data_IF_331843711204
#
_entry.id   IF_331843711204
#
_cell.length_a   1.000
_cell.length_b   1.000
_cell.length_c   1.000
_cell.angle_alpha   90.00
_cell.angle_beta   90.00
_cell.angle_gamma   90.00
#
_symmetry.space_group_name_H-M   'P 1'
#
loop_
_entity.id
_entity.type
_entity.pdbx_description
1 polymer ?
#
# COMPACT_ATOMS: atom_id res chain seq x y z
N UNK A 1 25.89 12.67 15.14
CA UNK A 1 26.27 11.44 16.70
C UNK A 1 27.40 10.44 16.93
N UNK A 2 27.93 10.90 17.76
CA UNK A 2 29.08 10.05 17.72
C UNK A 2 28.84 8.13 18.30
N UNK A 3 27.63 7.87 18.53
CA UNK A 3 27.61 6.40 19.44
C UNK A 3 27.04 5.53 18.41
N UNK A 4 26.44 5.88 17.05
CA UNK A 4 26.56 4.94 16.31
C UNK A 4 27.92 4.66 15.23
N UNK A 5 28.37 5.54 15.39
CA UNK A 5 29.29 5.16 14.98
C UNK A 5 30.37 4.20 15.49
N UNK A 6 30.73 4.09 16.83
CA UNK A 6 31.31 3.26 17.85
C UNK A 6 30.59 1.68 17.81
N UNK A 7 29.32 1.32 17.21
CA UNK A 7 28.59 0.22 17.24
C UNK A 7 29.33 -0.46 16.55
N UNK A 8 29.61 -1.81 16.55
CA UNK A 8 29.85 -2.60 16.04
C UNK A 8 28.60 -2.94 15.26
N UNK A 9 28.68 -2.81 13.38
CA UNK A 9 27.82 -3.05 12.97
C UNK A 9 26.94 -4.54 12.50
N UNK A 10 27.88 -5.84 12.92
CA UNK A 10 27.59 -7.27 12.55
C UNK A 10 26.88 -7.38 14.13
N UNK A 11 27.10 -6.89 15.26
CA UNK A 11 26.40 -7.82 16.44
C UNK A 11 25.43 -6.57 17.01
N UNK A 12 25.46 -5.40 16.39
CA UNK A 12 24.39 -4.43 16.48
C UNK A 12 23.53 -5.29 15.92
N UNK A 13 23.36 -5.56 14.43
CA UNK A 13 22.50 -6.71 13.45
C UNK A 13 22.25 -7.96 14.16
N UNK A 14 22.96 -8.74 15.06
CA UNK A 14 22.75 -9.79 15.48
C UNK A 14 21.83 -9.81 16.72
N UNK A 15 22.00 -8.32 17.90
CA UNK A 15 21.47 -7.98 18.88
C UNK A 15 19.86 -7.52 18.18
N UNK A 16 19.66 -7.25 17.22
CA UNK A 16 18.47 -6.46 16.61
C UNK A 16 17.54 -7.90 16.17
N UNK A 17 18.11 -8.89 15.61
CA UNK A 17 17.41 -9.52 15.12
C UNK A 17 17.03 -10.41 15.91
N UNK A 18 17.57 -10.82 16.89
CA UNK A 18 17.26 -11.54 18.33
C UNK A 18 16.43 -10.91 18.94
N UNK A 19 16.55 -9.53 18.91
CA UNK A 19 15.21 -8.95 19.48
C UNK A 19 13.72 -8.52 18.89
N UNK A 20 13.86 -8.52 17.58
CA UNK A 20 12.89 -8.65 16.36
C UNK A 20 12.61 -10.16 16.31
N UNK A 21 13.47 -11.37 16.67
CA UNK A 21 12.47 -12.65 17.11
C UNK A 21 11.76 -12.43 18.06
N UNK A 22 12.25 -12.57 19.21
CA UNK A 22 11.72 -12.24 20.30
C UNK A 22 9.86 -11.68 21.18
N UNK A 23 9.82 -10.65 19.66
CA UNK A 23 8.55 -9.46 19.59
C UNK A 23 7.81 -10.34 18.71
N UNK A 24 8.05 -10.68 17.75
CA UNK A 24 7.46 -11.48 16.57
C UNK A 24 6.39 -12.18 17.47
N UNK A 25 5.16 -12.16 17.08
CA UNK A 25 4.16 -12.75 17.76
C UNK A 25 3.39 -13.31 16.53
N UNK A 26 3.35 -14.72 16.30
CA UNK A 26 2.71 -15.61 15.54
C UNK A 26 1.18 -15.61 15.27
N UNK A 27 1.12 -14.15 14.33
CA UNK A 27 -0.44 -13.31 14.61
C UNK A 27 -0.69 -14.03 12.88
N UNK A 28 -2.41 -14.42 12.65
CA UNK A 28 -3.06 -14.57 11.98
C UNK A 28 -2.76 -13.50 10.52
N UNK A 29 -2.09 -13.58 9.29
CA UNK A 29 -2.36 -12.88 8.51
C UNK A 29 -1.67 -11.43 8.69
N UNK A 30 -0.08 -11.22 8.17
CA UNK A 30 0.64 -9.77 8.55
C UNK A 30 0.28 -8.95 6.97
N UNK A 31 -0.09 -7.43 7.42
CA UNK A 31 -0.19 -6.76 6.81
C UNK A 31 1.58 -6.02 6.30
N UNK A 32 1.87 -6.56 5.15
CA UNK A 32 3.47 -5.73 4.74
C UNK A 32 2.88 -4.25 3.80
N UNK A 33 3.27 -3.43 4.76
CA UNK A 33 3.19 -1.94 3.52
C UNK A 33 4.67 -1.82 2.89
N UNK A 34 4.01 -1.65 1.61
CA UNK A 34 5.26 -0.79 0.84
C UNK A 34 5.05 0.44 0.39
N UNK A 35 6.18 1.11 1.12
CA UNK A 35 6.07 2.89 1.13
C UNK A 35 7.43 3.35 0.33
N UNK A 36 7.50 4.14 -0.16
CA UNK A 36 8.77 5.20 -0.55
C UNK A 36 8.25 6.01 0.21
N UNK A 37 10.05 7.03 0.50
CA UNK A 37 10.43 7.86 1.14
C UNK A 37 11.84 8.23 0.51
N UNK A 38 11.50 9.67 0.66
CA UNK A 38 12.54 10.71 0.16
C UNK A 38 13.09 11.03 1.79
N UNK A 39 14.42 10.92 1.91
CA UNK A 39 15.28 11.38 3.35
C UNK A 39 15.43 12.78 3.11
N UNK A 40 14.90 13.10 4.46
CA UNK A 40 15.03 14.90 4.57
C UNK A 40 16.40 15.04 4.84
N UNK A 41 16.68 16.19 4.34
CA UNK A 41 18.40 16.59 4.43
C UNK A 41 19.05 15.73 3.76
N UNK A 42 18.98 14.94 2.98
CA UNK A 42 19.98 13.83 2.05
C UNK A 42 21.03 14.26 0.87
N UNK A 43 20.14 15.71 0.58
CA UNK A 43 20.28 16.12 -0.75
C UNK A 43 21.69 17.06 -0.57
N UNK A 44 22.94 16.71 -0.83
CA UNK A 44 24.35 17.31 -1.06
C UNK A 44 24.00 17.99 -2.50
N UNK A 45 23.70 19.57 -2.60
CA UNK A 45 23.96 20.66 -3.08
C UNK A 45 25.71 20.50 -3.83
N UNK A 46 26.24 20.12 -2.72
CA UNK A 46 27.60 20.78 -2.60
C UNK A 46 28.40 19.34 -3.52
N UNK A 47 28.10 18.33 -3.62
CA UNK A 47 28.73 17.56 -4.69
C UNK A 47 27.49 16.78 -5.65
N UNK A 48 26.27 17.53 -5.86
CA UNK A 48 25.46 17.39 -7.26
C UNK A 48 25.03 16.45 -6.81
N UNK A 49 24.37 15.58 -5.47
CA UNK A 49 23.89 14.59 -5.24
C UNK A 49 22.37 14.81 -4.89
N UNK A 50 21.49 14.66 -5.94
CA UNK A 50 19.90 13.98 -5.46
C UNK A 50 19.56 13.99 -3.92
N UNK A 51 18.29 13.65 -3.70
CA UNK A 51 17.77 13.42 -2.19
C UNK A 51 17.75 11.98 -2.51
N UNK A 52 18.06 11.28 -1.32
CA UNK A 52 18.19 9.74 -1.53
C UNK A 52 16.65 9.29 -1.16
N UNK A 53 15.95 8.81 -2.26
CA UNK A 53 14.77 7.88 -2.14
C UNK A 53 15.43 6.42 -1.64
N UNK A 54 14.12 5.70 -1.24
CA UNK A 54 14.27 4.32 -0.43
C UNK A 54 13.02 3.96 -0.20
N UNK A 55 12.36 2.85 -1.21
CA UNK A 55 11.72 2.02 -0.91
C UNK A 55 11.57 1.31 0.66
N UNK A 56 10.41 0.79 1.14
CA UNK A 56 10.73 -0.05 2.54
C UNK A 56 9.65 -0.95 2.58
N UNK A 57 9.53 -1.95 3.27
CA UNK A 57 8.72 -2.69 3.25
C UNK A 57 8.30 -3.00 5.32
N UNK A 58 7.43 -2.81 5.39
CA UNK A 58 6.58 -2.48 6.83
C UNK A 58 5.73 -3.40 7.14
N UNK A 59 6.31 -4.55 7.91
CA UNK A 59 5.03 -5.59 8.84
C UNK A 59 4.88 -4.75 9.74
N UNK A 60 2.99 -4.26 9.47
CA UNK A 60 2.75 -3.61 10.44
C UNK A 60 2.11 -4.03 12.00
N UNK A 61 1.66 -5.33 12.01
CA UNK A 61 0.96 -6.32 13.11
C UNK A 61 2.72 -5.91 14.25
N UNK A 62 4.15 -6.59 13.41
CA UNK A 62 5.51 -6.48 14.30
C UNK A 62 5.96 -5.47 14.28
N UNK A 63 5.71 -4.23 14.10
CA UNK A 63 6.06 -2.87 13.72
C UNK A 63 7.81 -2.79 13.16
N UNK A 64 8.07 -3.70 12.77
CA UNK A 64 9.37 -3.89 12.09
C UNK A 64 9.16 -3.87 10.20
N UNK A 65 10.69 -3.08 10.18
CA UNK A 65 11.04 -3.12 8.60
C UNK A 65 11.72 -4.67 8.56
N UNK A 66 11.19 -5.06 7.25
CA UNK A 66 11.16 -6.44 6.53
C UNK A 66 12.45 -6.45 5.80
N UNK A 67 12.49 -4.85 4.77
CA UNK A 67 13.36 -4.83 3.97
C UNK A 67 13.33 -3.59 3.44
N UNK A 68 14.53 -3.11 2.60
CA UNK A 68 14.45 -1.91 2.36
C UNK A 68 15.40 -1.49 0.96
N UNK A 69 15.17 -0.83 -0.27
CA UNK A 69 15.99 -0.66 -1.16
C UNK A 69 15.98 0.89 -2.00
N UNK A 70 17.41 1.35 -1.47
CA UNK A 70 17.35 2.33 -2.14
C UNK A 70 17.20 2.82 -3.77
N UNK A 71 16.43 3.44 -4.16
CA UNK A 71 16.06 3.87 -5.60
C UNK A 71 17.31 4.45 -6.00
N UNK A 72 17.76 3.85 -7.35
CA UNK A 72 18.52 4.51 -8.13
C UNK A 72 18.71 6.15 -8.63
N UNK A 73 19.58 6.44 -8.59
CA UNK A 73 19.35 8.05 -8.96
C UNK A 73 18.54 8.70 -10.48
N UNK A 74 18.79 7.53 -11.23
CA UNK A 74 18.00 7.95 -12.42
C UNK A 74 16.83 6.85 -12.72
N UNK A 75 16.40 6.45 -11.61
CA UNK A 75 15.12 5.52 -11.56
C UNK A 75 14.45 5.65 -10.72
N UNK A 76 12.84 4.97 -10.28
CA UNK A 76 12.07 5.92 -9.54
C UNK A 76 11.44 4.19 -8.78
N UNK A 77 10.36 4.47 -7.78
CA UNK A 77 9.78 3.14 -6.74
C UNK A 77 9.43 2.62 -7.39
N UNK A 78 8.72 2.27 -8.73
CA UNK A 78 7.87 1.13 -9.58
C UNK A 78 9.18 0.35 -9.68
N UNK A 79 10.32 0.65 -10.34
CA UNK A 79 11.14 -0.12 -10.62
C UNK A 79 12.15 -0.88 -9.22
N UNK A 80 12.14 -0.31 -7.97
CA UNK A 80 12.68 -0.60 -6.21
C UNK A 80 11.66 -1.79 -5.82
N UNK A 81 10.24 -1.36 -6.22
CA UNK A 81 9.69 -2.35 -5.26
C UNK A 81 9.35 -3.83 -6.15
N UNK A 82 9.74 -4.02 -7.22
CA UNK A 82 9.68 -5.29 -7.62
C UNK A 82 11.01 -5.85 -7.28
N UNK A 83 11.99 -5.44 -6.98
CA UNK A 83 13.37 -5.75 -6.26
C UNK A 83 13.19 -5.91 -4.98
N UNK A 84 12.58 -5.70 -4.01
CA UNK A 84 12.43 -5.55 -2.85
C UNK A 84 11.29 -6.42 -2.70
N UNK A 85 10.42 -7.04 -3.92
CA UNK A 85 9.74 -8.08 -3.16
C UNK A 85 10.03 -9.38 -3.78
N UNK A 86 11.00 -9.66 -4.48
CA UNK A 86 11.74 -10.98 -4.67
C UNK A 86 12.53 -11.35 -3.55
N UNK A 87 12.96 -10.28 -2.97
CA UNK A 87 13.77 -10.54 -1.31
C UNK A 87 13.22 -10.94 -0.13
N UNK A 88 11.36 -10.87 -0.05
CA UNK A 88 10.85 -10.88 1.14
C UNK A 88 10.26 -12.05 0.86
N UNK A 89 9.92 -12.64 1.94
CA UNK A 89 8.94 -14.04 2.32
C UNK A 89 7.76 -13.11 2.81
N UNK A 90 6.73 -13.58 1.64
CA UNK A 90 5.46 -12.79 1.38
C UNK A 90 4.09 -13.70 1.80
N UNK A 91 4.36 -14.87 1.67
CA UNK A 91 3.37 -16.22 1.94
C UNK A 91 2.39 -16.21 3.00
N UNK A 92 1.22 -16.07 2.67
CA UNK A 92 -0.27 -15.60 3.59
C UNK A 92 0.39 -14.46 3.99
N UNK A 93 0.52 -13.50 3.69
CA UNK A 93 0.45 -12.20 3.68
C UNK A 93 -0.42 -11.03 2.94
N UNK A 94 -0.94 -9.84 3.71
CA UNK A 94 -1.41 -8.77 2.55
C UNK A 94 -0.50 -8.01 2.57
N UNK A 95 0.04 -7.88 0.88
CA UNK A 95 0.80 -6.49 0.98
C UNK A 95 -0.24 -5.36 0.44
N UNK A 96 0.40 -4.01 1.02
CA UNK A 96 -0.28 -2.42 0.67
C UNK A 96 0.38 -1.97 -0.15
N UNK A 97 0.07 -1.39 -1.02
CA UNK A 97 0.76 -0.16 -1.83
C UNK A 97 0.45 0.76 -2.26
N UNK A 98 0.93 1.84 -2.04
CA UNK A 98 0.89 3.06 -2.67
C UNK A 98 0.01 2.94 -4.07
N UNK A 99 -0.44 4.34 -4.63
CA UNK A 99 -0.70 4.26 -5.86
C UNK A 99 0.35 4.30 -7.03
N UNK A 100 1.62 4.62 -6.80
CA UNK A 100 2.62 4.70 -7.94
C UNK A 100 2.36 3.02 -8.34
N UNK A 101 2.51 2.15 -7.29
CA UNK A 101 3.34 0.58 -7.37
C UNK A 101 1.95 0.48 -8.09
N UNK A 102 0.49 0.71 -8.24
CA UNK A 102 -0.74 -0.51 -8.83
C UNK A 102 -0.34 -0.42 -10.27
N UNK A 103 0.71 -1.52 -10.50
CA UNK A 103 1.00 -2.03 -11.65
C UNK A 103 0.53 -3.55 -11.79
N UNK A 104 0.61 -3.93 -12.67
CA UNK A 104 0.20 -5.22 -13.18
C UNK A 104 1.27 -5.89 -13.38
N UNK A 105 2.42 -5.73 -13.34
CA UNK A 105 3.91 -6.54 -12.96
C UNK A 105 4.34 -6.91 -11.63
N UNK A 106 3.77 -5.90 -10.84
CA UNK A 106 3.99 -5.88 -9.30
C UNK A 106 2.83 -6.69 -8.41
N UNK A 107 1.62 -6.19 -8.73
CA UNK A 107 0.55 -7.37 -8.45
C UNK A 107 0.81 -8.88 -8.78
N UNK A 108 1.34 -9.19 -10.13
CA UNK A 108 1.59 -10.56 -10.44
C UNK A 108 2.67 -11.18 -9.58
N UNK A 109 4.12 -10.46 -8.94
CA UNK A 109 4.56 -11.06 -8.34
C UNK A 109 4.63 -11.26 -6.99
N UNK A 110 3.73 -10.56 -6.16
CA UNK A 110 2.96 -10.35 -5.02
C UNK A 110 2.25 -11.61 -4.96
N UNK A 111 1.10 -12.10 -5.90
CA UNK A 111 0.48 -13.45 -6.14
C UNK A 111 1.56 -14.57 -6.31
N UNK A 112 2.52 -14.35 -7.41
CA UNK A 112 3.18 -15.71 -7.54
C UNK A 112 4.43 -16.33 -5.89
N UNK A 113 4.35 -15.35 -4.95
CA UNK A 113 4.72 -15.17 -3.63
C UNK A 113 2.94 -15.64 -2.83
N UNK A 114 2.12 -16.68 -2.92
CA UNK A 114 1.17 -16.82 -2.29
C UNK A 114 0.99 -15.77 -1.41
N UNK A 115 0.60 -14.84 -1.72
CA UNK A 115 0.34 -13.15 -1.23
C UNK A 115 -0.71 -12.42 -1.52
N UNK A 116 -1.83 -12.42 -1.14
CA UNK A 116 -3.33 -11.26 -1.21
C UNK A 116 -1.90 -9.14 -0.91
N UNK A 117 -3.20 -8.61 -1.86
CA UNK A 117 -2.78 -7.46 -1.78
C UNK A 117 -4.24 -6.51 -1.56
N UNK A 118 -3.01 -4.89 -1.28
CA UNK A 118 -4.25 -4.18 -1.58
C UNK A 118 -3.76 -2.70 -2.12
N UNK A 119 -4.44 -1.87 -3.11
CA UNK A 119 -3.38 -1.19 -4.25
C UNK A 119 -4.51 -0.10 -4.32
N UNK A 120 -3.97 0.54 -3.85
CA UNK A 120 -4.58 2.45 -4.18
C UNK A 120 -4.83 2.50 -5.31
N UNK A 121 -5.92 2.96 -5.40
CA UNK A 121 -6.25 3.10 -7.33
C UNK A 121 -6.37 4.60 -7.61
N UNK A 122 -5.77 5.48 -8.53
CA UNK A 122 -5.78 6.88 -8.45
C UNK A 122 -6.27 7.14 -9.98
N UNK A 123 -6.20 8.11 -10.27
CA UNK A 123 -6.81 8.87 -11.57
C UNK A 123 -5.57 8.61 -13.17
N UNK A 124 -4.59 8.42 -12.34
CA UNK A 124 -3.14 8.21 -12.98
C UNK A 124 -3.35 7.29 -13.91
N UNK A 125 -4.06 5.76 -13.05
CA UNK A 125 -4.34 4.38 -13.91
C UNK A 125 -5.10 4.04 -14.50
N UNK A 126 -5.07 5.18 -15.94
CA UNK A 126 -6.20 4.98 -16.85
C UNK A 126 -7.13 4.88 -17.19
N UNK A 127 -7.58 4.08 -18.15
CA UNK A 127 -8.97 4.04 -17.87
C UNK A 127 -9.51 2.73 -16.87
N UNK A 128 -8.85 1.90 -15.97
CA UNK A 128 -9.70 1.07 -15.04
C UNK A 128 -9.86 1.61 -13.61
N UNK A 129 -9.59 3.69 -13.63
CA UNK A 129 -9.86 4.39 -13.04
C UNK A 129 -11.70 4.55 -13.07
N UNK A 130 -11.80 4.72 -14.21
CA UNK A 130 -12.54 5.56 -15.09
C UNK A 130 -13.93 3.96 -14.84
N UNK A 131 -13.55 3.17 -15.28
CA UNK A 131 -14.18 1.84 -15.01
C UNK A 131 -14.53 1.23 -13.94
N UNK A 132 -14.07 1.46 -12.95
CA UNK A 132 -14.41 1.07 -11.35
C UNK A 132 -15.48 2.19 -10.88
N UNK A 133 -15.07 3.21 -11.37
CA UNK A 133 -15.73 4.55 -10.82
C UNK A 133 -17.27 4.86 -11.37
N UNK A 134 -17.42 4.07 -12.63
CA UNK A 134 -18.92 3.60 -13.42
C UNK A 134 -19.36 2.83 -12.70
N UNK A 135 -18.42 1.39 -12.72
CA UNK A 135 -19.25 0.33 -12.17
C UNK A 135 -20.14 0.91 -10.77
N UNK A 136 -19.14 1.74 -9.60
CA UNK A 136 -19.53 1.79 -8.33
C UNK A 136 -21.21 2.53 -8.65
N UNK A 137 -21.26 3.94 -9.40
CA UNK A 137 -22.21 4.70 -9.80
C UNK A 137 -23.39 3.62 -10.19
N UNK A 138 -23.43 2.80 -10.85
CA UNK A 138 -24.45 1.68 -11.54
C UNK A 138 -25.03 1.26 -10.09
N UNK A 139 -24.02 0.55 -9.87
CA UNK A 139 -24.37 -0.40 -8.34
C UNK A 139 -25.10 1.15 -7.35
N UNK A 140 -24.44 1.72 -6.90
CA UNK A 140 -25.51 3.07 -6.27
C UNK A 140 -27.04 2.89 -6.99
N UNK A 141 -26.56 3.76 -7.78
CA UNK A 141 -28.37 3.69 -8.49
C UNK A 141 -28.96 2.24 -8.97
N UNK A 142 -28.69 0.76 -8.65
CA UNK A 142 -28.92 0.01 -8.87
C UNK A 142 -29.85 -0.66 -7.56
N UNK A 143 -29.14 0.08 -6.79
CA UNK A 143 -29.28 -0.28 -4.82
C UNK A 143 -28.66 -1.46 -4.61
N UNK A 144 -27.42 -1.70 -5.45
CA UNK A 144 -26.54 -2.57 -4.68
C UNK A 144 -27.12 -4.84 -4.75
N UNK A 145 -27.81 -4.37 -6.01
CA UNK A 145 -28.65 -5.73 -6.52
C UNK A 145 -27.83 -6.30 -6.91
N UNK A 146 -27.30 -5.69 -7.89
CA UNK A 146 -26.15 -6.83 -8.93
C UNK A 146 -24.58 -7.11 -8.28
N UNK A 147 -24.06 -6.57 -7.31
CA UNK A 147 -22.78 -7.56 -6.85
C UNK A 147 -22.89 -7.53 -5.63
N UNK A 148 -22.01 -8.08 -4.59
CA UNK A 148 -22.46 -8.21 -3.67
C UNK A 148 -21.40 -6.82 -2.68
N UNK A 149 -22.01 -6.80 -1.55
CA UNK A 149 -21.32 -5.31 -1.22
C UNK A 149 -21.03 -5.39 0.40
N UNK A 150 -20.70 -4.46 1.00
CA UNK A 150 -20.38 -4.46 2.23
C UNK A 150 -20.02 -2.46 2.50
N UNK A 151 -20.43 -2.21 3.42
CA UNK A 151 -20.62 -0.99 3.72
C UNK A 151 -20.07 -0.64 5.15
N UNK A 152 -19.10 0.20 5.30
CA UNK A 152 -18.81 0.41 6.92
C UNK A 152 -18.19 1.98 6.85
N UNK A 153 -18.40 2.41 8.45
CA UNK A 153 -18.46 3.91 8.77
C UNK A 153 -17.74 3.78 9.55
N UNK A 154 -16.48 4.85 9.72
CA UNK A 154 -15.61 5.45 10.99
C UNK A 154 -15.94 7.07 11.29
N UNK A 155 -15.80 6.76 12.68
CA UNK A 155 -15.56 8.35 12.92
C UNK A 155 -14.49 8.68 14.06
N UNK A 156 -13.66 9.43 13.20
CA UNK A 156 -12.74 10.44 14.32
C UNK A 156 -12.58 11.42 14.68
N UNK A 157 -12.03 11.49 16.09
CA UNK A 157 -11.89 12.74 16.51
C UNK A 157 -10.14 12.95 17.37
N UNK A 158 -9.56 13.50 16.38
CA UNK A 158 -8.07 13.39 16.80
C UNK A 158 -7.52 14.59 15.82
N UNK A 159 -5.96 15.62 16.68
CA UNK A 159 -5.53 16.59 15.99
C UNK A 159 -6.61 17.96 15.78
N UNK A 160 -7.72 17.99 16.56
CA UNK A 160 -8.72 19.21 16.06
C UNK A 160 -9.31 18.67 15.01
N UNK A 161 -9.01 17.77 14.42
CA UNK A 161 -10.21 17.47 12.90
C UNK A 161 -11.21 16.22 13.47
N UNK A 162 -12.20 16.45 13.04
CA UNK A 162 -13.21 15.67 12.94
C UNK A 162 -13.48 14.82 11.29
N UNK A 163 -13.07 13.97 11.63
CA UNK A 163 -13.34 12.94 10.08
C UNK A 163 -14.06 11.61 10.28
N UNK A 164 -14.95 11.40 8.98
CA UNK A 164 -15.79 11.17 9.01
C UNK A 164 -15.30 9.98 7.72
N UNK A 165 -15.04 8.38 7.63
CA UNK A 165 -15.09 8.06 6.41
C UNK A 165 -16.15 6.92 6.33
N UNK A 166 -16.20 6.52 5.33
CA UNK A 166 -17.62 5.84 4.67
C UNK A 166 -16.84 4.35 3.78
N UNK A 167 -17.04 3.58 3.65
CA UNK A 167 -16.27 2.56 3.33
C UNK A 167 -17.48 1.72 2.17
N UNK A 168 -17.29 1.39 1.58
CA UNK A 168 -18.19 0.54 0.19
C UNK A 168 -17.37 -0.45 -0.35
N UNK A 169 -17.25 -1.82 -0.32
CA UNK A 169 -16.84 -2.30 -0.99
C UNK A 169 -17.29 -3.23 -2.06
N UNK A 170 -17.02 -3.87 -3.38
CA UNK A 170 -18.12 -4.46 -4.22
C UNK A 170 -16.97 -5.75 -4.61
N UNK A 171 -17.43 -6.87 -3.82
CA UNK A 171 -17.11 -7.83 -4.35
C UNK A 171 -17.45 -9.31 -6.04
N UNK A 172 -16.87 -9.77 -6.14
CA UNK A 172 -17.10 -10.18 -7.52
C UNK A 172 -17.24 -9.30 -8.88
N UNK A 173 -16.35 -8.89 -8.83
CA UNK A 173 -15.88 -7.84 -10.06
C UNK A 173 -15.48 -8.15 -11.23
N UNK A 174 -14.88 -9.52 -10.96
CA UNK A 174 -13.88 -10.30 -11.74
C UNK A 174 -14.15 -9.79 -13.45
N UNK A 175 -15.29 -10.57 -13.75
CA UNK A 175 -16.20 -10.64 -15.10
C UNK A 175 -16.33 -9.55 -15.63
N UNK A 176 -17.10 -8.00 -14.36
CA UNK A 176 -17.85 -6.91 -15.19
C UNK A 176 -16.21 -5.90 -15.37
N UNK A 177 -15.41 -6.21 -14.75
CA UNK A 177 -13.83 -5.15 -14.39
C UNK A 177 -13.05 -5.43 -15.55
N UNK A 178 -12.82 -6.74 -14.97
CA UNK A 178 -11.19 -7.50 -15.68
C UNK A 178 -11.35 -8.97 -16.26
N UNK A 179 -12.35 -8.84 -17.64
CA UNK A 179 -12.58 -10.69 -18.42
C UNK A 179 -11.86 -10.91 -18.62
N UNK A 180 -10.55 -10.53 -19.45
CA UNK A 180 -9.18 -10.38 -20.16
C UNK A 180 -8.45 -10.88 -18.79
N UNK A 181 -8.93 -10.90 -17.20
CA UNK A 181 -7.47 -11.27 -16.46
C UNK A 181 -6.49 -10.89 -16.70
N UNK A 182 -6.33 -9.51 -16.78
CA UNK A 182 -5.08 -9.05 -16.81
C UNK A 182 -4.16 -8.43 -15.62
N UNK A 183 -5.07 -8.44 -14.82
CA UNK A 183 -4.93 -8.21 -13.31
C UNK A 183 -4.94 -9.52 -12.17
N UNK A 184 -4.00 -10.28 -11.82
CA UNK A 184 -3.90 -11.69 -11.05
C UNK A 184 -4.43 -11.51 -10.17
N UNK A 185 -5.45 -12.26 -10.13
CA UNK A 185 -6.55 -12.38 -8.80
C UNK A 185 -7.85 -11.43 -8.48
N UNK A 186 -8.09 -10.30 -9.57
CA UNK A 186 -8.66 -9.20 -9.04
C UNK A 186 -9.67 -9.86 -8.97
N UNK A 187 -10.74 -9.30 -7.62
CA UNK A 187 -12.08 -10.11 -7.16
C UNK A 187 -12.76 -8.99 -6.44
N UNK A 188 -12.52 -8.28 -5.95
CA UNK A 188 -13.40 -6.65 -5.55
C UNK A 188 -12.34 -5.15 -5.34
N UNK A 189 -13.79 -4.31 -5.29
CA UNK A 189 -12.97 -2.85 -4.95
C UNK A 189 -13.71 -2.42 -3.90
N UNK A 190 -12.69 -1.51 -3.40
CA UNK A 190 -13.26 -0.84 -2.46
C UNK A 190 -13.36 1.39 -2.94
N UNK A 191 -14.34 1.62 -2.02
CA UNK A 191 -14.05 3.29 -2.25
C UNK A 191 -14.18 3.56 -0.53
N UNK A 192 -13.76 4.86 -0.30
CA UNK A 192 -13.54 5.55 0.53
C UNK A 192 -13.97 6.57 0.24
N UNK A 193 -14.88 7.42 1.55
CA UNK A 193 -15.50 8.68 1.08
C UNK A 193 -15.21 9.66 2.01
N UNK A 194 -14.34 10.24 2.57
CA UNK A 194 -13.80 11.18 3.59
C UNK A 194 -14.38 12.26 3.86
N UNK A 195 -15.27 12.94 4.87
CA UNK A 195 -16.00 13.75 5.12
C UNK A 195 -14.81 14.79 6.17
N UNK A 196 -14.42 16.05 6.36
CA UNK A 196 -13.81 16.15 7.21
C UNK A 196 -14.76 17.72 7.84
N UNK A 197 -15.04 18.07 8.63
CA UNK A 197 -15.51 19.23 9.63
C UNK A 197 -14.42 19.74 10.34
N UNK A 198 -13.98 20.65 9.05
CA UNK A 198 -12.95 21.89 9.15
C UNK A 198 -13.32 23.23 8.23
N UNK A 199 -13.74 22.92 6.69
CA UNK A 199 -13.78 23.39 5.65
C UNK A 199 -14.92 22.64 4.99
N UNK A 200 -16.13 22.76 4.61
CA UNK A 200 -17.04 22.00 3.58
C UNK A 200 -16.08 21.77 2.15
N UNK A 201 -15.07 20.45 2.30
CA UNK A 201 -14.92 20.17 1.00
C UNK A 201 -14.74 18.70 1.03
N UNK A 202 -16.16 18.34 -0.15
CA UNK A 202 -16.49 16.84 -0.33
C UNK A 202 -15.40 16.72 -1.17
N UNK A 203 -14.26 15.36 -1.65
CA UNK A 203 -13.06 15.12 -1.93
C UNK A 203 -12.91 13.47 -1.84
N UNK A 204 -13.51 13.11 -2.93
CA UNK A 204 -13.18 11.58 -3.38
C UNK A 204 -11.70 10.90 -2.75
N UNK A 205 -11.47 10.76 -1.76
CA UNK A 205 -9.51 10.63 -1.85
C UNK A 205 -8.79 9.51 -1.92
N UNK A 206 -9.47 8.25 -2.50
CA UNK A 206 -8.70 7.04 -2.88
C UNK A 206 -9.96 6.28 -3.02
N UNK A 207 -9.52 5.58 -4.39
CA UNK A 207 -10.63 3.87 -4.67
C UNK A 207 -9.13 3.12 -4.05
N UNK A 208 -9.45 1.94 -3.72
CA UNK A 208 -8.69 1.04 -3.73
C UNK A 208 -9.27 -0.38 -4.04
N UNK A 209 -8.15 -1.31 -4.99
CA UNK A 209 -8.71 -2.26 -5.10
C UNK A 209 -8.27 -3.36 -4.17
N UNK A 210 -9.04 -3.93 -3.74
CA UNK A 210 -8.62 -5.31 -2.85
C UNK A 210 -9.32 -6.31 -3.11
N UNK A 211 -8.64 -7.31 -2.85
CA UNK A 211 -8.71 -9.01 -3.51
C UNK A 211 -9.88 -9.45 -1.97
#
# INVERSE_FOLDING_TARGET
>A
MRVFAQLNPQQFQECFLSWMRSIQKVTSVEIVAIDGKTLCGSNDKASGQSAIEIVSAWATTNRLVLGQVKVDSNSNEITAIPELLKVLELSGCIVTIDAIGCQKNIVKLIVQQDADYVITLKKNQGNLYDEVEKLIDEEIRAGFQGLKHSKYKTKEFGHGRHEIRHYLMLSNIQEKLDPDLVWAKLNSIGMVESVRELEITIKPNALFVWL
#
